data_IF_311486505489
#
_entry.id   IF_311486505489
#
_cell.length_a   1.000
_cell.length_b   1.000
_cell.length_c   1.000
_cell.angle_alpha   90.00
_cell.angle_beta   90.00
_cell.angle_gamma   90.00
#
_symmetry.space_group_name_H-M   'P 1'
#
loop_
_entity.id
_entity.type
_entity.pdbx_description
1 polymer ?
#
# COMPACT_ATOMS: atom_id res chain seq x y z
N UNK A 1 6.18 14.61 6.25
CA UNK A 1 7.15 15.03 5.21
C UNK A 1 8.62 15.22 5.85
N UNK A 2 8.94 15.59 7.03
CA UNK A 2 10.06 15.72 8.33
C UNK A 2 10.75 14.43 7.90
N UNK A 3 10.23 13.66 8.10
CA UNK A 3 10.86 12.10 8.03
C UNK A 3 11.55 11.93 6.90
N UNK A 4 11.34 12.14 5.94
CA UNK A 4 11.76 11.69 3.81
C UNK A 4 12.89 13.35 4.28
N UNK A 5 12.18 14.23 4.81
CA UNK A 5 13.80 15.35 4.73
C UNK A 5 15.34 15.09 5.47
N UNK A 6 14.58 14.46 6.87
CA UNK A 6 15.92 13.74 7.45
C UNK A 6 16.88 12.41 6.62
N UNK A 7 15.77 11.93 6.32
CA UNK A 7 16.26 11.06 5.00
C UNK A 7 17.31 11.27 4.22
N UNK A 8 16.46 12.24 3.46
CA UNK A 8 17.42 13.01 2.32
C UNK A 8 18.91 13.61 2.75
N UNK A 9 18.55 14.11 3.75
CA UNK A 9 19.91 14.76 4.82
C UNK A 9 20.92 13.73 5.27
N UNK A 10 20.30 12.36 5.54
CA UNK A 10 21.59 11.68 5.57
C UNK A 10 22.00 11.08 4.41
N UNK A 11 20.84 10.73 2.90
CA UNK A 11 21.19 9.91 2.15
C UNK A 11 21.42 11.11 0.88
N UNK A 12 21.85 12.03 0.47
CA UNK A 12 21.54 13.15 -0.11
C UNK A 12 21.09 12.60 -1.73
N UNK A 13 21.98 11.19 -2.24
CA UNK A 13 21.65 10.97 -3.48
C UNK A 13 20.58 9.80 -3.91
N UNK A 14 19.82 9.97 -2.69
CA UNK A 14 18.29 9.04 -2.89
C UNK A 14 17.37 8.60 -3.71
N UNK A 15 17.33 7.87 -4.07
CA UNK A 15 16.10 7.51 -5.36
C UNK A 15 14.90 6.79 -4.70
N UNK A 16 13.74 7.68 -4.42
CA UNK A 16 12.60 7.56 -3.91
C UNK A 16 11.80 5.84 -4.73
N UNK A 17 11.58 4.84 -4.21
CA UNK A 17 10.95 3.93 -4.57
C UNK A 17 9.52 3.98 -3.81
N UNK A 18 8.50 3.84 -5.06
CA UNK A 18 6.93 4.41 -4.42
C UNK A 18 6.44 2.98 -4.58
N UNK A 19 5.59 2.27 -4.28
CA UNK A 19 3.67 1.34 -4.80
C UNK A 19 3.63 2.04 -5.46
N UNK A 20 3.59 2.97 -6.42
CA UNK A 20 2.68 4.00 -7.40
C UNK A 20 1.21 4.32 -7.01
N UNK A 21 0.98 4.20 -5.70
CA UNK A 21 -0.55 4.56 -5.53
C UNK A 21 -0.88 5.93 -5.86
N UNK A 22 -1.81 6.30 -6.43
CA UNK A 22 -2.13 7.95 -7.03
C UNK A 22 -2.99 8.56 -5.69
N UNK A 23 -2.64 8.02 -4.57
CA UNK A 23 -3.63 8.73 -3.00
C UNK A 23 -2.64 8.40 -2.40
N UNK A 24 -2.90 9.03 -1.18
CA UNK A 24 -2.37 8.86 0.50
C UNK A 24 -0.96 8.88 -0.01
N UNK A 25 -0.54 7.81 1.36
CA UNK A 25 0.84 8.40 1.32
C UNK A 25 2.11 8.38 0.13
N UNK A 26 1.79 7.76 -0.63
CA UNK A 26 2.58 7.67 -1.74
C UNK A 26 2.61 9.14 -3.12
N UNK A 27 1.15 9.60 -2.81
CA UNK A 27 1.15 11.01 -4.02
C UNK A 27 1.89 11.83 -2.89
N UNK A 28 1.45 11.70 -1.65
CA UNK A 28 2.43 12.63 -0.59
C UNK A 28 4.02 12.99 -0.71
N UNK A 29 4.47 11.84 -0.68
CA UNK A 29 5.63 11.45 -1.26
C UNK A 29 6.37 11.43 -2.56
N UNK A 30 5.43 11.04 -3.74
CA UNK A 30 5.91 11.84 -4.81
C UNK A 30 5.69 13.46 -5.34
N UNK A 31 5.17 14.14 -4.47
CA UNK A 31 4.71 15.71 -4.51
C UNK A 31 6.21 15.65 -3.61
N UNK A 32 6.65 15.38 -2.82
CA UNK A 32 8.00 15.70 -1.64
C UNK A 32 8.76 15.68 -2.45
N UNK A 33 9.17 14.29 -3.37
CA UNK A 33 10.38 14.19 -4.22
C UNK A 33 10.31 15.73 -5.45
N UNK A 34 9.35 15.69 -6.20
CA UNK A 34 9.24 16.53 -6.91
C UNK A 34 9.37 17.85 -6.73
N UNK A 35 9.02 18.24 -5.49
CA UNK A 35 9.46 19.50 -4.82
C UNK A 35 10.90 19.47 -4.49
N UNK A 36 11.92 18.49 -4.62
CA UNK A 36 13.15 18.47 -3.88
C UNK A 36 14.29 17.76 -5.06
N UNK A 37 13.30 17.95 -6.61
CA UNK A 37 14.46 17.09 -7.21
C UNK A 37 14.59 15.75 -6.84
N UNK A 38 14.17 15.13 -6.54
CA UNK A 38 14.47 13.31 -5.96
C UNK A 38 14.28 12.95 -6.71
N UNK A 39 14.82 11.80 -7.65
CA UNK A 39 14.31 10.78 -8.75
C UNK A 39 13.67 9.58 -7.87
N UNK A 40 12.05 9.58 -8.74
CA UNK A 40 11.64 8.47 -8.31
C UNK A 40 11.15 6.95 -9.15
N UNK A 41 10.99 5.73 -8.25
CA UNK A 41 10.79 4.87 -9.11
C UNK A 41 9.41 4.24 -8.60
N UNK A 42 8.63 4.01 -10.02
CA UNK A 42 7.25 3.73 -9.36
C UNK A 42 6.93 2.55 -9.68
N UNK A 43 7.10 1.59 -9.01
CA UNK A 43 6.41 0.16 -8.77
C UNK A 43 4.92 0.24 -8.90
N UNK A 44 4.54 -0.09 -10.53
CA UNK A 44 3.00 -0.24 -10.72
C UNK A 44 2.64 -1.44 -10.33
N UNK A 45 1.33 -1.73 -10.32
CA UNK A 45 0.55 -2.84 -10.10
C UNK A 45 0.46 -3.93 -11.13
N UNK A 46 1.17 -4.96 -11.40
CA UNK A 46 1.21 -5.60 -12.82
C UNK A 46 -0.04 -6.26 -12.42
N UNK A 47 -1.50 -6.25 -13.22
CA UNK A 47 -2.98 -6.82 -12.92
C UNK A 47 -3.48 -7.86 -13.06
N UNK A 48 -2.42 -8.81 -14.06
CA UNK A 48 -2.31 -9.82 -14.61
C UNK A 48 -2.10 -10.71 -13.76
N UNK A 49 -1.15 -10.43 -12.67
CA UNK A 49 -1.12 -11.44 -11.58
C UNK A 49 -2.13 -11.50 -10.49
N UNK A 50 -3.64 -10.90 -11.11
CA UNK A 50 -4.45 -11.35 -10.12
C UNK A 50 -4.27 -10.71 -8.84
N UNK A 51 -4.93 -11.38 -7.58
CA UNK A 51 -5.01 -10.90 -6.49
C UNK A 51 -3.67 -10.97 -5.68
N UNK A 52 -2.74 -11.94 -6.47
CA UNK A 52 -1.22 -11.81 -5.77
C UNK A 52 -0.26 -10.31 -5.73
N UNK A 53 -0.98 -9.74 -7.05
CA UNK A 53 -0.06 -8.57 -7.97
C UNK A 53 0.22 -7.47 -6.81
N UNK A 54 -0.22 -7.35 -5.50
CA UNK A 54 0.48 -5.89 -4.76
C UNK A 54 1.40 -6.95 -4.20
N UNK A 55 1.03 -8.30 -3.59
CA UNK A 55 2.51 -8.99 -2.74
C UNK A 55 3.94 -8.70 -3.84
N UNK A 56 3.65 -8.86 -5.05
CA UNK A 56 4.91 -9.21 -6.22
C UNK A 56 5.37 -8.24 -6.05
N UNK A 57 4.59 -7.09 -6.36
CA UNK A 57 5.05 -5.72 -6.21
C UNK A 57 5.94 -5.18 -5.07
N UNK A 58 5.59 -5.59 -3.77
CA UNK A 58 5.96 -5.54 -2.35
C UNK A 58 7.66 -6.46 -2.99
N UNK A 59 7.69 -7.85 -3.39
CA UNK A 59 8.96 -8.06 -3.46
C UNK A 59 10.14 -7.37 -4.92
N UNK A 60 9.33 -7.28 -5.32
CA UNK A 60 10.15 -6.54 -6.65
C UNK A 60 10.69 -4.99 -5.84
N UNK A 61 9.78 -4.33 -5.04
CA UNK A 61 10.47 -3.38 -4.30
C UNK A 61 11.45 -3.42 -3.34
N UNK A 62 11.19 -4.82 -2.31
CA UNK A 62 12.05 -5.03 -1.60
C UNK A 62 13.64 -5.62 -2.36
N UNK A 63 13.29 -6.28 -3.24
CA UNK A 63 14.27 -6.86 -4.44
C UNK A 63 15.38 -5.53 -4.62
N UNK A 64 15.08 -4.48 -4.58
CA UNK A 64 16.14 -3.60 -5.08
C UNK A 64 16.89 -3.37 -3.62
N UNK A 65 16.82 -3.66 -2.66
CA UNK A 65 17.52 -3.58 -1.76
C UNK A 65 17.62 -2.07 -0.74
N UNK A 66 16.39 -1.82 -0.19
CA UNK A 66 16.69 -0.53 -0.28
C UNK A 66 16.99 -0.46 1.33
N UNK A 67 17.67 1.22 1.44
CA UNK A 67 18.79 1.08 2.68
C UNK A 67 18.08 1.94 3.82
N UNK A 68 16.93 2.02 3.84
CA UNK A 68 16.17 2.66 4.49
C UNK A 68 14.72 2.80 4.27
N UNK A 69 13.24 2.45 4.93
CA UNK A 69 11.91 2.62 4.34
C UNK A 69 11.24 2.83 5.32
N UNK A 70 10.12 3.84 4.83
CA UNK A 70 8.87 4.65 5.38
C UNK A 70 7.72 3.59 4.85
N UNK A 71 6.88 3.36 6.05
CA UNK A 71 5.76 2.86 5.61
C UNK A 71 3.98 3.01 6.20
N UNK A 72 3.14 3.84 5.61
CA UNK A 72 2.06 3.99 6.31
C UNK A 72 1.51 2.95 6.97
N UNK A 73 0.51 3.18 7.69
CA UNK A 73 -0.50 2.23 8.61
C UNK A 73 -1.26 2.21 7.72
N UNK A 74 -1.87 0.76 7.58
CA UNK A 74 -2.90 0.27 6.15
C UNK A 74 -3.18 -0.81 6.50
N UNK A 75 -3.46 -1.43 5.28
CA UNK A 75 -4.43 -3.01 5.50
C UNK A 75 -3.13 -4.05 5.29
N UNK A 76 -3.82 -5.39 4.98
CA UNK A 76 -2.44 -6.35 5.15
C UNK A 76 -1.84 -6.01 4.18
N UNK A 77 -1.57 -5.27 3.16
CA UNK A 77 -0.53 -5.00 1.80
C UNK A 77 0.11 -4.19 2.56
N UNK A 78 0.43 -3.35 3.31
CA UNK A 78 1.14 -2.72 4.31
C UNK A 78 1.84 -3.81 4.51
N UNK A 79 1.08 -4.24 5.87
CA UNK A 79 1.56 -5.13 6.82
C UNK A 79 2.55 -5.85 6.45
N UNK A 80 2.50 -6.53 5.51
CA UNK A 80 3.43 -7.69 4.83
C UNK A 80 4.54 -6.84 3.80
N UNK A 81 4.11 -5.94 3.58
CA UNK A 81 5.94 -5.04 3.38
C UNK A 81 6.49 -4.41 4.14
N UNK A 82 6.23 -4.27 5.40
CA UNK A 82 6.62 -3.70 6.53
C UNK A 82 7.09 -5.19 7.29
N UNK A 83 6.82 -6.08 7.02
CA UNK A 83 7.05 -7.68 7.76
C UNK A 83 8.37 -7.88 6.97
N UNK A 84 8.15 -7.62 5.54
CA UNK A 84 9.23 -8.30 4.88
C UNK A 84 10.40 -7.30 4.69
N UNK A 85 10.13 -5.76 5.02
CA UNK A 85 11.58 -5.23 5.55
C UNK A 85 11.96 -5.28 6.67
N UNK A 86 11.61 -5.53 7.66
CA UNK A 86 12.21 -5.88 8.68
C UNK A 86 12.89 -7.13 8.68
N UNK A 87 11.77 -8.12 8.56
CA UNK A 87 13.00 -9.59 7.96
C UNK A 87 14.13 -9.16 7.17
N UNK A 88 14.46 -8.51 5.90
CA UNK A 88 15.34 -7.94 5.57
C UNK A 88 16.19 -7.48 6.15
N UNK A 89 16.30 -6.80 7.33
CA UNK A 89 17.02 -5.86 8.37
C UNK A 89 16.80 -4.59 7.91
N UNK A 90 16.35 -3.99 6.95
CA UNK A 90 16.07 -2.71 6.80
C UNK A 90 15.79 -1.56 7.79
N UNK A 91 16.02 -0.41 7.99
CA UNK A 91 15.97 0.06 8.68
C UNK A 91 14.05 0.78 8.27
N UNK A 92 13.31 0.66 9.53
CA UNK A 92 11.74 1.08 8.71
C UNK A 92 11.16 1.99 10.09
N UNK A 93 10.37 3.17 9.34
CA UNK A 93 9.37 4.23 9.89
C UNK A 93 8.21 3.55 9.88
N UNK A 94 7.22 3.45 10.89
CA UNK A 94 5.80 3.24 10.34
C UNK A 94 5.53 4.36 10.85
N UNK A 95 4.43 5.33 9.91
CA UNK A 95 3.52 6.25 10.01
C UNK A 95 2.37 5.65 10.62
N UNK A 96 2.17 6.10 11.59
CA UNK A 96 0.21 5.94 11.93
C UNK A 96 -0.63 6.94 11.33
N UNK A 97 -2.01 6.61 11.23
CA UNK A 97 -3.16 7.50 11.21
C UNK A 97 -3.23 8.31 12.33
N UNK A 98 -3.48 9.86 12.50
CA UNK A 98 -3.90 10.05 13.90
C UNK A 98 -4.98 9.84 14.27
N UNK A 99 -5.04 9.59 15.78
CA UNK A 99 -6.08 8.43 15.81
C UNK A 99 -7.82 9.18 15.68
N UNK A 100 -7.59 10.73 15.80
CA UNK A 100 -9.07 11.35 15.55
C UNK A 100 -9.40 11.26 13.85
N UNK A 101 -8.40 11.22 12.93
CA UNK A 101 -8.30 10.85 11.54
C UNK A 101 -8.43 9.83 11.60
N UNK A 102 -8.70 8.52 12.18
CA UNK A 102 -8.60 7.34 12.36
C UNK A 102 -10.18 7.00 12.76
N UNK A 103 -10.44 7.61 13.68
CA UNK A 103 -11.95 7.42 14.37
C UNK A 103 -13.24 8.29 13.32
N UNK A 104 -12.62 9.24 12.80
CA UNK A 104 -13.45 9.99 11.30
C UNK A 104 -13.44 8.67 10.51
N UNK A 105 -12.85 8.21 9.74
CA UNK A 105 -12.53 6.93 8.65
C UNK A 105 -13.39 5.92 9.20
N UNK A 106 -13.19 5.71 10.58
CA UNK A 106 -13.98 4.31 11.50
C UNK A 106 -15.46 4.57 11.35
N UNK A 107 -15.64 5.77 11.33
CA UNK A 107 -16.99 5.68 11.24
C UNK A 107 -17.84 5.33 10.25
N UNK A 108 -18.91 4.81 10.31
CA UNK A 108 -19.94 4.52 9.34
C UNK A 108 -20.26 5.51 8.18
N UNK A 109 -20.22 5.23 7.13
CA UNK A 109 -20.49 6.09 6.07
C UNK A 109 -22.23 6.24 5.95
N UNK A 110 -23.08 7.41 6.97
CA UNK A 110 -24.15 7.28 6.95
C UNK A 110 -24.67 7.50 5.83
N UNK A 111 -26.45 6.41 5.76
CA UNK A 111 -27.15 5.84 4.74
C UNK A 111 -27.67 6.89 3.71
N UNK A 112 -27.26 7.60 2.87
CA UNK A 112 -27.68 7.71 2.00
C UNK A 112 -28.69 6.27 1.27
N UNK A 113 -29.75 6.80 0.97
CA UNK A 113 -30.42 5.44 0.54
C UNK A 113 -30.07 4.89 -0.90
N UNK A 114 -29.32 3.31 -0.48
CA UNK A 114 -28.81 2.56 -1.49
C UNK A 114 -29.50 2.52 -2.75
N UNK A 115 -29.12 3.21 -4.36
CA UNK A 115 -29.81 2.62 -5.18
C UNK A 115 -30.13 1.00 -5.35
N UNK A 116 -31.84 0.72 -6.00
CA UNK A 116 -32.14 -0.07 -5.93
C UNK A 116 -31.09 -1.91 -6.23
N UNK A 117 -30.04 -1.61 -7.05
CA UNK A 117 -29.63 -2.35 -7.80
C UNK A 117 -28.03 -3.02 -7.68
N UNK A 118 -27.62 -2.90 -6.37
CA UNK A 118 -26.44 -3.90 -6.55
C UNK A 118 -26.53 -3.96 -4.74
N UNK A 119 -26.88 -5.42 -4.53
CA UNK A 119 -26.94 -6.51 -3.56
C UNK A 119 -25.70 -7.07 -3.91
N UNK A 120 -24.23 -7.37 -3.30
CA UNK A 120 -23.42 -8.40 -3.98
C UNK A 120 -23.23 -9.33 -2.04
N UNK A 121 -23.77 -10.38 -2.08
CA UNK A 121 -24.25 -10.62 -0.38
C UNK A 121 -22.33 -11.39 -0.20
N UNK A 122 -21.36 -11.31 -0.09
CA UNK A 122 -20.46 -12.23 -0.32
C UNK A 122 -19.75 -11.82 1.45
N UNK A 123 -19.59 -12.37 2.07
CA UNK A 123 -18.63 -11.88 3.23
C UNK A 123 -16.81 -12.66 3.17
N UNK A 124 -16.28 -12.34 4.14
CA UNK A 124 -14.78 -11.98 3.94
C UNK A 124 -14.33 -13.69 4.58
N UNK A 125 -15.18 -14.91 4.61
CA UNK A 125 -15.17 -16.42 4.84
C UNK A 125 -15.42 -16.84 3.17
N UNK A 126 -16.27 -16.20 2.25
CA UNK A 126 -16.20 -16.43 1.23
C UNK A 126 -15.15 -16.32 0.49
N UNK A 127 -14.97 -14.87 0.50
CA UNK A 127 -13.46 -14.65 0.18
C UNK A 127 -12.32 -15.66 0.07
N UNK A 128 -12.13 -15.82 0.92
CA UNK A 128 -11.03 -16.85 1.34
C UNK A 128 -11.17 -18.39 0.87
N UNK A 129 -12.65 -19.22 0.94
CA UNK A 129 -13.17 -20.14 0.52
C UNK A 129 -12.75 -19.95 -0.97
N UNK A 130 -13.08 -19.61 -1.76
CA UNK A 130 -13.00 -19.65 -3.07
C UNK A 130 -11.77 -19.30 -3.45
N UNK A 131 -10.69 -18.30 -3.11
CA UNK A 131 -9.80 -17.88 -3.75
C UNK A 131 -8.42 -18.99 -3.15
N UNK A 132 -8.83 -19.75 -2.17
CA UNK A 132 -7.84 -21.00 -1.76
C UNK A 132 -8.27 -22.65 -2.09
N UNK A 133 -9.22 -22.82 -2.13
CA UNK A 133 -9.62 -24.14 -2.69
C UNK A 133 -10.49 -24.42 -3.95
N UNK A 134 -9.88 -23.45 -4.69
CA UNK A 134 -10.81 -23.24 -6.42
C UNK A 134 -12.23 -23.94 -6.80
N UNK A 135 -12.92 -22.35 -6.67
CA UNK A 135 -14.33 -23.07 -6.94
C UNK A 135 -14.57 -22.16 -8.80
N UNK A 136 -14.95 -23.56 -8.88
CA UNK A 136 -15.54 -23.67 -10.31
C UNK A 136 -15.67 -22.50 -11.67
N UNK A 137 -15.15 -22.96 -12.54
CA UNK A 137 -15.30 -22.66 -14.22
C UNK A 137 -16.92 -21.81 -14.24
N UNK A 138 -17.47 -21.11 -14.60
CA UNK A 138 -18.62 -20.18 -14.86
C UNK A 138 -18.56 -20.82 -16.62
N UNK A 139 -19.48 -21.76 -16.43
CA UNK A 139 -19.42 -21.96 -18.06
C UNK A 139 -21.12 -20.56 -18.21
N UNK A 140 -20.75 -20.38 -19.86
CA UNK A 140 -21.26 -19.20 -20.14
C UNK A 140 -22.79 -19.15 -20.02
#
# INVERSE_FOLDING_TARGET
>A
WRGLDSIKARIPEMILATTAQTKGCDAIAQAWAAARGVKVILFKLDRRLGAKAAFVRNDRLLALKPVEAVVCEGSGIQMNLAQKLRQAGVPLHVVKLDETVKARLAQPKTDLPKSRDEFDPWTQDDYYRDMVNGGRQRRR
#
